data_IF_316369569922
#
_entry.id   IF_316369569922
#
_cell.length_a   1.000
_cell.length_b   1.000
_cell.length_c   1.000
_cell.angle_alpha   90.00
_cell.angle_beta   90.00
_cell.angle_gamma   90.00
#
_symmetry.space_group_name_H-M   'P 1'
#
loop_
_entity.id
_entity.type
_entity.pdbx_description
1 polymer ?
#
# COMPACT_ATOMS: atom_id res chain seq x y z
N UNK A 1 -47.81 11.46 59.62
CA UNK A 1 -46.54 11.47 58.47
C UNK A 1 -47.33 10.26 57.32
N UNK A 2 -48.23 11.23 56.81
CA UNK A 2 -48.54 11.07 55.43
C UNK A 2 -47.89 11.72 53.78
N UNK A 3 -46.78 11.00 53.61
CA UNK A 3 -46.24 10.94 52.32
C UNK A 3 -47.35 11.64 51.09
N UNK A 4 -47.64 12.44 50.57
CA UNK A 4 -48.56 12.75 49.07
C UNK A 4 -47.83 12.56 48.18
N UNK A 5 -47.79 11.20 47.42
CA UNK A 5 -47.27 11.67 46.07
C UNK A 5 -48.20 12.09 45.41
N UNK A 6 -47.13 13.11 45.20
CA UNK A 6 -47.48 13.71 43.54
C UNK A 6 -46.48 13.72 42.46
N UNK A 7 -47.92 12.27 42.24
CA UNK A 7 -48.05 12.06 40.86
C UNK A 7 -48.00 12.81 39.17
N UNK A 8 -47.08 13.67 39.00
CA UNK A 8 -47.47 14.56 37.74
C UNK A 8 -47.36 13.93 36.81
N UNK A 9 -48.66 14.10 36.50
CA UNK A 9 -49.26 13.21 35.34
C UNK A 9 -48.47 13.49 34.15
N UNK A 10 -47.78 12.75 33.93
CA UNK A 10 -47.01 13.14 32.00
C UNK A 10 -47.72 13.47 31.17
N UNK A 11 -47.29 14.61 30.86
CA UNK A 11 -48.52 14.99 29.59
C UNK A 11 -47.51 14.77 28.17
N UNK A 12 -47.78 13.05 28.06
CA UNK A 12 -48.05 12.65 26.58
C UNK A 12 -48.10 13.50 25.39
N UNK A 13 -49.00 14.19 25.23
CA UNK A 13 -49.59 14.79 23.67
C UNK A 13 -48.01 15.81 23.88
N UNK A 14 -47.68 16.69 24.84
CA UNK A 14 -47.08 17.68 24.21
C UNK A 14 -45.35 17.29 24.48
N UNK A 15 -45.39 16.14 25.02
CA UNK A 15 -43.56 15.22 25.16
C UNK A 15 -43.70 14.74 23.22
N UNK A 16 -44.34 13.84 22.62
CA UNK A 16 -44.68 13.73 21.52
C UNK A 16 -44.59 14.98 20.93
N UNK A 17 -45.31 15.84 21.05
CA UNK A 17 -45.10 17.46 20.19
C UNK A 17 -44.06 18.26 20.06
N UNK A 18 -43.00 18.13 21.55
CA UNK A 18 -41.75 17.87 21.58
C UNK A 18 -40.45 17.36 20.55
N UNK A 19 -40.95 15.92 20.80
CA UNK A 19 -39.77 15.22 19.79
C UNK A 19 -40.43 15.59 18.04
N UNK A 20 -41.64 15.31 17.74
CA UNK A 20 -41.59 15.98 16.24
C UNK A 20 -40.94 16.90 16.08
N UNK A 21 -41.19 18.03 16.61
CA UNK A 21 -40.25 19.22 16.40
C UNK A 21 -38.56 19.41 16.67
N UNK A 22 -38.52 18.40 17.91
CA UNK A 22 -36.89 17.99 17.44
C UNK A 22 -36.59 17.17 16.58
N UNK A 23 -37.66 16.25 15.71
CA UNK A 23 -36.92 15.11 14.40
C UNK A 23 -36.90 16.40 13.62
N UNK A 24 -37.74 16.99 13.14
CA UNK A 24 -38.19 17.91 12.12
C UNK A 24 -37.00 19.00 11.72
N UNK A 25 -36.93 19.56 13.20
CA UNK A 25 -34.75 20.39 13.54
C UNK A 25 -34.05 19.42 13.45
N UNK A 26 -33.62 18.65 13.92
CA UNK A 26 -32.84 17.61 13.77
C UNK A 26 -32.52 17.56 12.21
N UNK A 27 -33.59 17.01 11.53
CA UNK A 27 -33.52 16.79 9.65
C UNK A 27 -33.39 18.14 9.02
N UNK A 28 -33.97 19.60 9.33
CA UNK A 28 -33.32 20.54 8.49
C UNK A 28 -31.72 20.52 9.31
N UNK A 29 -31.35 20.77 10.36
CA UNK A 29 -29.95 20.95 10.44
C UNK A 29 -28.69 19.77 9.78
N UNK A 30 -29.64 18.53 9.61
CA UNK A 30 -28.74 17.56 8.88
C UNK A 30 -28.63 17.66 7.42
N UNK A 31 -29.74 18.58 6.86
CA UNK A 31 -29.59 18.93 5.27
C UNK A 31 -29.05 20.25 5.67
N UNK A 32 -28.70 20.91 5.91
CA UNK A 32 -27.72 22.31 6.26
C UNK A 32 -26.78 21.35 6.22
N UNK A 33 -25.90 20.89 6.97
CA UNK A 33 -24.70 20.45 7.35
C UNK A 33 -24.55 19.83 5.54
N UNK A 34 -25.14 18.55 5.53
CA UNK A 34 -25.10 17.93 4.36
C UNK A 34 -24.98 18.82 3.19
N UNK A 35 -25.61 19.93 3.09
CA UNK A 35 -25.72 20.87 1.65
C UNK A 35 -24.46 21.48 1.84
N UNK A 36 -23.89 22.47 2.96
CA UNK A 36 -23.05 22.92 3.35
C UNK A 36 -21.54 21.92 3.42
N UNK A 37 -21.09 21.16 3.64
CA UNK A 37 -20.34 20.15 3.08
C UNK A 37 -20.41 19.60 1.54
N UNK A 38 -21.55 19.58 1.06
CA UNK A 38 -21.19 18.82 -0.72
C UNK A 38 -20.61 20.56 -1.20
N UNK A 39 -21.14 21.71 -0.61
CA UNK A 39 -20.50 22.92 -1.13
C UNK A 39 -19.19 22.98 -1.45
N UNK A 40 -18.88 22.68 0.33
CA UNK A 40 -17.66 22.88 0.84
C UNK A 40 -16.39 22.00 0.04
N UNK A 41 -17.48 20.56 -0.41
CA UNK A 41 -16.58 19.43 -1.34
C UNK A 41 -16.72 19.75 -3.07
N UNK A 42 -17.54 20.37 -3.30
CA UNK A 42 -17.29 21.47 -4.87
C UNK A 42 -16.43 22.04 -5.20
N UNK A 43 -16.89 23.07 -3.94
CA UNK A 43 -15.61 24.10 -4.30
C UNK A 43 -14.07 23.80 -3.90
N UNK A 44 -14.08 22.86 -3.43
CA UNK A 44 -12.66 22.35 -2.51
C UNK A 44 -11.67 21.35 -4.03
N UNK A 45 -12.84 20.25 -3.77
CA UNK A 45 -12.56 19.46 -5.31
C UNK A 45 -12.52 20.44 -7.46
N UNK A 46 -12.77 21.18 -6.67
CA UNK A 46 -13.31 22.04 -8.33
C UNK A 46 -11.85 22.66 -8.29
N UNK A 47 -11.23 23.69 -7.21
CA UNK A 47 -9.97 24.36 -6.82
C UNK A 47 -8.95 22.84 -6.85
N UNK A 48 -8.89 21.94 -6.18
CA UNK A 48 -7.44 20.99 -6.23
C UNK A 48 -7.79 20.50 -8.00
N UNK A 49 -9.21 20.15 -8.61
CA UNK A 49 -8.68 20.07 -10.00
C UNK A 49 -8.11 21.13 -10.56
N UNK A 50 -8.71 22.64 -10.76
CA UNK A 50 -8.03 23.63 -11.49
C UNK A 50 -6.47 23.83 -10.98
N UNK A 51 -5.88 23.32 -9.89
CA UNK A 51 -4.36 23.91 -9.55
C UNK A 51 -3.86 22.37 -10.32
N UNK A 52 -4.45 21.10 -10.32
CA UNK A 52 -4.12 19.68 -11.24
C UNK A 52 -3.65 20.30 -12.21
N UNK A 53 -4.85 20.49 -13.42
CA UNK A 53 -4.62 20.70 -14.44
C UNK A 53 -3.93 21.65 -14.68
N UNK A 54 -3.69 22.46 -14.06
CA UNK A 54 -2.64 24.09 -14.55
C UNK A 54 -1.06 23.15 -14.32
N UNK A 55 -0.83 22.97 -13.24
CA UNK A 55 -0.11 22.02 -13.10
C UNK A 55 0.56 21.46 -13.84
N UNK A 56 -0.14 20.55 -14.42
CA UNK A 56 -0.39 19.21 -15.12
C UNK A 56 0.40 20.12 -16.37
N UNK A 57 -0.33 21.23 -16.97
CA UNK A 57 0.21 21.99 -18.13
C UNK A 57 1.51 22.97 -18.04
N UNK A 58 2.39 22.75 -17.01
CA UNK A 58 3.43 23.15 -16.88
C UNK A 58 4.87 21.85 -16.55
N UNK A 59 4.34 21.19 -16.88
CA UNK A 59 5.57 19.58 -16.68
C UNK A 59 6.19 19.39 -17.67
N UNK A 60 7.44 19.49 -17.37
CA UNK A 60 8.58 19.75 -18.34
C UNK A 60 8.83 17.94 -18.64
N UNK A 61 9.42 17.72 -20.03
CA UNK A 61 9.54 16.72 -20.67
C UNK A 61 10.63 15.83 -20.07
N UNK A 62 11.11 16.73 -19.13
CA UNK A 62 12.01 15.61 -18.00
C UNK A 62 11.50 15.02 -16.82
N UNK A 63 10.08 15.78 -16.68
CA UNK A 63 9.08 15.64 -15.57
C UNK A 63 8.93 13.76 -16.20
N UNK A 64 8.32 13.76 -17.26
CA UNK A 64 7.83 12.49 -17.78
C UNK A 64 8.52 11.48 -17.86
N UNK A 65 10.30 11.98 -18.14
CA UNK A 65 11.30 10.77 -18.02
C UNK A 65 11.60 10.52 -16.99
N UNK A 66 11.86 11.12 -15.68
CA UNK A 66 11.85 10.43 -14.01
C UNK A 66 10.78 9.91 -13.63
N UNK A 67 9.40 10.30 -14.14
CA UNK A 67 8.49 9.55 -13.42
C UNK A 67 8.31 7.66 -14.47
N UNK A 68 8.68 8.04 -15.54
CA UNK A 68 8.72 7.19 -16.38
C UNK A 68 9.52 5.88 -15.87
N UNK A 69 10.79 6.44 -15.27
CA UNK A 69 12.11 5.44 -15.16
C UNK A 69 11.47 5.12 -13.52
N UNK A 70 11.24 5.86 -12.45
CA UNK A 70 10.46 5.64 -11.57
C UNK A 70 9.52 4.39 -11.42
N UNK A 71 8.47 4.76 -12.61
CA UNK A 71 7.48 3.97 -12.17
C UNK A 71 8.25 2.07 -13.18
N UNK A 72 8.87 2.26 -14.07
CA UNK A 72 9.39 1.13 -14.57
C UNK A 72 10.23 0.12 -13.69
N UNK A 73 11.17 0.74 -12.86
CA UNK A 73 11.82 0.19 -11.67
C UNK A 73 10.67 -0.35 -10.59
N UNK A 74 9.44 0.45 -10.54
CA UNK A 74 8.27 -0.05 -9.24
C UNK A 74 7.41 -1.02 -9.95
N UNK A 75 7.33 -1.29 -11.10
CA UNK A 75 6.21 -2.23 -12.02
C UNK A 75 7.43 -3.47 -12.03
N UNK A 76 9.01 -3.03 -11.93
CA UNK A 76 9.93 -4.74 -12.26
C UNK A 76 10.08 -5.22 -10.78
N UNK A 77 9.90 -4.67 -9.72
CA UNK A 77 9.89 -4.77 -8.59
C UNK A 77 8.32 -5.70 -8.73
N UNK A 78 6.79 -4.91 -8.89
CA UNK A 78 6.15 -5.78 -8.99
C UNK A 78 5.91 -6.89 -9.56
N UNK A 79 6.66 -7.26 -10.75
CA UNK A 79 7.06 -8.52 -11.49
C UNK A 79 7.76 -9.93 -10.77
N UNK A 80 8.94 -8.86 -10.09
CA UNK A 80 9.79 -9.92 -8.99
C UNK A 80 8.47 -10.81 -7.80
N UNK A 81 7.43 -9.38 -7.59
CA UNK A 81 7.17 -9.84 -6.65
C UNK A 81 5.97 -10.59 -6.64
N UNK A 82 5.19 -11.03 -7.84
CA UNK A 82 4.18 -11.59 -8.20
C UNK A 82 4.26 -12.73 -8.87
N UNK A 83 5.84 -13.20 -9.04
CA UNK A 83 6.65 -14.43 -9.37
C UNK A 83 6.66 -15.04 -8.24
N UNK A 84 6.88 -14.39 -6.85
CA UNK A 84 6.91 -14.98 -6.06
C UNK A 84 5.95 -15.45 -5.34
N UNK A 85 4.86 -14.39 -5.63
CA UNK A 85 3.88 -14.94 -4.86
C UNK A 85 3.16 -16.42 -5.77
N UNK A 86 3.69 -16.22 -6.96
CA UNK A 86 2.90 -17.28 -7.86
C UNK A 86 3.48 -18.43 -7.52
N UNK A 87 5.11 -18.63 -6.85
CA UNK A 87 5.84 -19.91 -6.85
C UNK A 87 5.46 -20.12 -5.10
N UNK A 88 4.72 -19.40 -4.37
CA UNK A 88 4.49 -19.55 -3.04
C UNK A 88 3.23 -20.00 -2.97
N UNK A 89 1.89 -19.64 -4.07
CA UNK A 89 0.55 -20.21 -4.36
C UNK A 89 0.59 -21.63 -4.80
N UNK A 90 1.76 -21.72 -5.80
CA UNK A 90 2.30 -23.28 -6.04
C UNK A 90 2.68 -24.23 -5.02
N UNK A 91 3.49 -23.59 -4.23
CA UNK A 91 3.78 -24.30 -3.19
C UNK A 91 3.25 -24.66 -2.38
N UNK A 92 1.94 -23.80 -1.97
CA UNK A 92 1.10 -24.11 -0.87
C UNK A 92 -0.20 -25.15 -1.96
N UNK A 93 -0.26 -25.73 -3.27
CA UNK A 93 -0.97 -25.97 -3.65
C UNK A 93 -0.35 -27.85 -3.54
N UNK A 94 0.59 -27.53 -3.91
CA UNK A 94 1.43 -28.70 -3.51
C UNK A 94 1.33 -29.24 -1.80
N UNK A 95 1.59 -28.44 -1.09
CA UNK A 95 1.12 -29.05 0.30
C UNK A 95 -0.08 -29.34 0.51
N UNK A 96 -1.17 -28.62 0.00
CA UNK A 96 -2.66 -29.55 0.32
C UNK A 96 -2.86 -30.47 -0.51
N UNK A 97 -1.90 -31.06 -1.23
CA UNK A 97 -1.94 -32.29 -2.25
C UNK A 97 -1.32 -33.24 -1.41
N UNK A 98 0.01 -33.36 -0.94
CA UNK A 98 1.18 -34.29 -0.58
C UNK A 98 1.15 -33.72 0.84
N UNK A 99 0.59 -33.24 1.48
CA UNK A 99 1.18 -32.96 3.01
C UNK A 99 2.16 -32.76 3.15
N UNK A 100 2.81 -32.59 2.65
CA UNK A 100 4.62 -32.76 3.00
C UNK A 100 4.61 -31.13 2.28
N UNK A 101 5.64 -30.13 2.95
CA UNK A 101 5.64 -28.76 2.84
C UNK A 101 6.94 -28.77 1.55
N UNK A 102 7.04 -28.58 0.85
CA UNK A 102 7.89 -28.86 -0.42
C UNK A 102 8.78 -27.00 -0.66
N UNK A 103 9.80 -27.46 0.15
CA UNK A 103 10.93 -25.87 0.07
C UNK A 103 11.45 -26.10 -1.06
N UNK A 104 11.62 -24.91 -1.98
CA UNK A 104 12.27 -24.31 -3.20
C UNK A 104 13.51 -23.85 -2.53
N UNK A 105 14.63 -23.80 -2.02
CA UNK A 105 15.72 -23.23 -1.59
C UNK A 105 16.06 -21.96 -2.52
N UNK A 106 16.56 -20.98 -2.13
CA UNK A 106 17.36 -19.99 -3.51
C UNK A 106 18.44 -21.01 -4.02
N UNK A 107 19.02 -21.83 -3.60
CA UNK A 107 20.45 -22.39 -4.29
C UNK A 107 19.76 -23.13 -5.38
N UNK A 108 18.76 -23.20 -5.83
CA UNK A 108 17.99 -24.10 -6.88
C UNK A 108 18.90 -22.79 -8.33
N UNK A 109 18.29 -21.78 -7.77
CA UNK A 109 18.73 -20.46 -8.59
C UNK A 109 19.59 -20.06 -8.74
N UNK A 110 20.83 -20.30 -7.48
CA UNK A 110 21.76 -19.79 -7.31
C UNK A 110 22.71 -20.34 -8.20
N UNK A 111 22.85 -22.01 -8.42
CA UNK A 111 23.28 -23.25 -8.96
C UNK A 111 22.90 -22.57 -10.59
N UNK A 112 21.24 -22.19 -11.21
CA UNK A 112 21.44 -22.14 -12.55
C UNK A 112 22.15 -20.59 -12.70
N UNK A 113 21.58 -20.08 -12.36
CA UNK A 113 22.79 -18.56 -12.71
C UNK A 113 23.97 -18.32 -12.82
N UNK A 114 24.86 -19.23 -12.19
CA UNK A 114 26.21 -19.39 -11.72
C UNK A 114 26.67 -20.88 -12.78
N UNK A 115 25.90 -21.27 -13.21
CA UNK A 115 26.16 -22.41 -13.87
C UNK A 115 27.33 -22.23 -14.69
N UNK A 116 28.44 -23.57 -14.19
CA UNK A 116 30.09 -23.48 -15.26
C UNK A 116 30.82 -22.49 -14.63
N UNK A 117 30.66 -21.42 -13.63
CA UNK A 117 31.97 -20.45 -12.85
C UNK A 117 32.13 -20.71 -11.75
N UNK A 118 33.42 -20.19 -11.71
CA UNK A 118 34.25 -20.36 -10.24
C UNK A 118 33.51 -20.50 -9.34
N UNK A 119 32.61 -19.02 -9.15
CA UNK A 119 32.13 -18.95 -7.58
C UNK A 119 31.21 -20.56 -7.64
N UNK A 120 30.36 -21.16 -8.32
CA UNK A 120 29.79 -22.56 -8.42
C UNK A 120 30.55 -23.77 -7.99
N UNK A 121 31.56 -23.53 -9.10
CA UNK A 121 32.88 -24.14 -8.03
C UNK A 121 33.58 -24.65 -6.94
N UNK A 122 33.60 -23.30 -6.19
CA UNK A 122 34.33 -23.36 -4.97
C UNK A 122 33.10 -22.90 -3.77
N UNK A 123 31.81 -23.02 -4.44
CA UNK A 123 30.36 -23.12 -3.71
C UNK A 123 30.18 -24.97 -3.75
N UNK A 124 30.82 -25.70 -4.15
CA UNK A 124 30.93 -27.18 -4.66
C UNK A 124 31.86 -28.06 -3.96
N UNK A 125 33.14 -27.54 -3.69
CA UNK A 125 34.10 -27.78 -3.29
C UNK A 125 35.41 -26.55 -3.12
N UNK A 126 35.16 -26.34 -2.15
CA UNK A 126 35.59 -24.89 -1.81
C UNK A 126 37.36 -24.85 -1.19
N UNK A 127 38.09 -24.40 -2.15
CA UNK A 127 39.43 -24.58 -2.49
C UNK A 127 40.09 -23.78 -1.07
N UNK A 128 39.53 -22.83 -0.42
CA UNK A 128 39.38 -21.34 1.01
C UNK A 128 38.04 -21.62 1.00
N UNK A 129 38.70 -20.57 2.62
CA UNK A 129 37.31 -19.52 3.18
C UNK A 129 36.00 -20.50 3.73
N UNK A 130 36.43 -21.92 3.71
CA UNK A 130 35.99 -22.86 4.35
C UNK A 130 34.38 -21.97 5.27
N UNK A 131 34.40 -21.34 6.46
CA UNK A 131 33.30 -20.62 6.99
C UNK A 131 32.42 -19.97 6.34
N UNK A 132 33.13 -19.62 5.46
CA UNK A 132 32.30 -18.16 4.49
C UNK A 132 31.39 -18.81 3.59
N UNK A 133 31.89 -20.18 3.31
CA UNK A 133 31.45 -21.00 2.19
C UNK A 133 30.04 -21.32 3.11
N UNK A 134 30.55 -22.21 4.27
CA UNK A 134 29.24 -22.45 4.97
C UNK A 134 28.05 -21.58 5.64
N UNK A 135 28.59 -20.36 6.04
CA UNK A 135 27.52 -19.83 6.12
C UNK A 135 26.89 -19.02 4.92
N UNK A 136 27.36 -19.19 3.42
CA UNK A 136 26.83 -18.48 2.39
C UNK A 136 25.50 -19.99 1.53
N UNK A 137 26.06 -21.09 1.90
CA UNK A 137 25.01 -22.57 2.20
C UNK A 137 24.31 -22.54 2.74
N UNK A 138 24.31 -22.36 4.12
CA UNK A 138 23.26 -21.69 5.15
C UNK A 138 22.45 -20.73 4.61
N UNK A 139 22.91 -19.73 4.11
CA UNK A 139 21.97 -18.71 3.84
C UNK A 139 21.06 -19.30 2.54
N UNK A 140 21.66 -19.86 1.52
CA UNK A 140 20.55 -20.12 0.36
C UNK A 140 19.85 -21.75 0.68
N UNK A 141 20.27 -22.18 1.41
CA UNK A 141 19.28 -23.18 2.12
C UNK A 141 18.21 -22.98 2.67
N UNK A 142 18.48 -21.79 3.88
CA UNK A 142 17.63 -21.40 4.47
C UNK A 142 16.07 -20.74 4.07
N UNK A 143 16.49 -19.90 3.22
CA UNK A 143 15.48 -18.72 2.53
C UNK A 143 14.84 -19.50 1.81
N UNK A 144 13.86 -19.54 1.83
CA UNK A 144 12.68 -20.08 0.50
C UNK A 144 12.88 -18.75 -0.90
N UNK A 145 12.78 -19.61 -1.56
CA UNK A 145 12.87 -18.87 -3.26
C UNK A 145 11.61 -17.66 -3.53
N UNK A 146 10.44 -18.50 -3.01
CA UNK A 146 9.18 -17.55 -2.94
C UNK A 146 9.60 -16.57 -1.98
N UNK A 147 9.83 -16.48 -0.75
CA UNK A 147 10.22 -15.20 0.45
C UNK A 147 11.39 -14.47 -0.53
N UNK A 148 12.42 -14.71 -1.33
CA UNK A 148 13.29 -14.41 -1.80
C UNK A 148 12.88 -13.52 -2.59
N UNK A 149 11.90 -13.71 -3.17
CA UNK A 149 11.23 -12.95 -4.14
C UNK A 149 10.40 -11.70 -3.83
N UNK A 150 9.51 -12.29 -2.92
CA UNK A 150 8.49 -11.59 -2.29
C UNK A 150 9.20 -9.97 -1.60
N UNK A 151 9.77 -10.43 -0.86
CA UNK A 151 9.82 -9.93 0.43
C UNK A 151 11.02 -8.41 -0.56
N UNK A 152 11.89 -8.63 -1.11
CA UNK A 152 12.53 -7.35 -2.37
C UNK A 152 12.16 -6.69 -3.18
N UNK A 153 10.87 -7.69 -3.78
CA UNK A 153 9.88 -7.10 -4.90
C UNK A 153 9.28 -6.32 -4.66
N UNK A 154 8.20 -6.39 -3.55
CA UNK A 154 7.50 -5.50 -2.65
C UNK A 154 7.90 -4.49 -1.68
N UNK A 155 9.14 -4.87 -1.62
CA UNK A 155 9.91 -3.09 -0.83
C UNK A 155 10.38 -2.41 -2.14
N UNK A 156 10.80 -2.60 -3.06
CA UNK A 156 11.55 -2.26 -4.02
C UNK A 156 10.29 -1.32 -4.72
N UNK A 157 8.80 -1.86 -5.17
CA UNK A 157 7.64 -1.81 -5.48
C UNK A 157 7.04 -0.61 -4.31
N UNK A 158 7.41 -0.70 -3.31
CA UNK A 158 6.61 0.32 -2.24
C UNK A 158 7.74 1.59 -1.87
N UNK A 159 8.89 1.31 -1.83
CA UNK A 159 9.86 2.43 -2.07
C UNK A 159 9.90 3.19 -2.92
N UNK A 160 9.82 2.46 -4.58
CA UNK A 160 9.21 3.38 -5.68
C UNK A 160 8.32 4.20 -6.04
N UNK A 161 7.00 3.35 -5.37
CA UNK A 161 5.35 4.16 -5.25
C UNK A 161 5.92 5.28 -3.95
N UNK A 162 6.64 5.23 -3.06
CA UNK A 162 7.19 6.37 -1.96
C UNK A 162 7.72 7.20 -2.31
N UNK A 163 8.75 7.09 -3.72
CA UNK A 163 9.93 8.30 -4.20
C UNK A 163 8.53 8.90 -5.48
N UNK A 164 8.01 8.09 -5.89
CA UNK A 164 7.35 8.90 -6.84
C UNK A 164 5.90 9.87 -6.27
N UNK A 165 5.31 9.51 -4.79
CA UNK A 165 4.44 10.11 -4.51
C UNK A 165 5.24 11.48 -4.15
N UNK A 166 6.35 11.57 -3.07
CA UNK A 166 7.45 12.55 -2.99
C UNK A 166 7.77 13.49 -4.30
N UNK A 167 8.07 12.97 -5.00
CA UNK A 167 8.37 13.44 -6.00
C UNK A 167 7.44 14.73 -6.94
N UNK A 168 6.30 14.08 -6.92
CA UNK A 168 5.17 14.52 -7.30
C UNK A 168 4.60 15.56 -6.48
N UNK A 169 4.58 15.39 -5.25
CA UNK A 169 4.12 16.19 -4.26
C UNK A 169 5.25 17.65 -4.14
N UNK A 170 6.66 17.53 -4.30
CA UNK A 170 7.76 18.17 -4.04
C UNK A 170 7.57 18.96 -5.71
N UNK A 171 7.28 18.22 -6.86
CA UNK A 171 7.11 19.27 -7.92
C UNK A 171 5.76 19.75 -8.21
N UNK A 172 4.82 19.56 -7.84
CA UNK A 172 3.55 20.44 -8.02
C UNK A 172 3.52 21.86 -6.61
N UNK A 173 4.45 21.35 -5.02
CA UNK A 173 4.56 22.51 -4.57
C UNK A 173 5.56 23.43 -5.23
N UNK A 174 6.50 22.97 -5.85
CA UNK A 174 7.83 24.01 -7.33
C UNK A 174 6.76 24.85 -8.02
N UNK A 175 5.63 23.97 -8.59
CA UNK A 175 5.50 24.71 -9.34
C UNK A 175 4.39 25.91 -9.17
N UNK A 176 3.86 25.73 -8.10
CA UNK A 176 2.57 26.75 -7.22
C UNK A 176 3.32 27.49 -6.88
N UNK A 177 4.02 27.05 -6.20
CA UNK A 177 5.14 28.70 -5.52
C UNK A 177 5.73 29.76 -6.71
N UNK A 178 5.78 29.44 -7.81
CA UNK A 178 6.90 29.76 -9.10
C UNK A 178 5.98 30.77 -9.67
N UNK A 179 4.39 31.10 -8.98
CA UNK A 179 2.92 31.90 -9.99
C UNK A 179 2.73 32.94 -8.75
N UNK A 180 3.29 32.70 -7.53
CA UNK A 180 3.08 33.63 -6.59
C UNK A 180 4.53 35.01 -6.49
#
# INVERSE_FOLDING_TARGET
MTIESNQTRFNHENWIGQLYKFIDTASQFLNEIFNGLTVLLKKGLLQIWNDIRFVFKQLTPQDFIITALITTIGMFGVIIFMTGLGLFAYQTILWLQEGIWTEFPLFVVFNFIFDNTAFQQWMLQPESWFGLQKLFSWFLEIIPLSAALMIPGISLALFMATTLLITFTYRFYQLRNRND
#
